data_IF_688809070333
#
_entry.id   IF_688809070333
#
_cell.length_a   1.000
_cell.length_b   1.000
_cell.length_c   1.000
_cell.angle_alpha   90.00
_cell.angle_beta   90.00
_cell.angle_gamma   90.00
#
_symmetry.space_group_name_H-M   'P 1'
#
loop_
_entity.id
_entity.type
_entity.pdbx_description
1 polymer ?
#
# COMPACT_ATOMS: atom_id res chain seq x y z
N UNK A 1 -20.11 -4.52 9.04
CA UNK A 1 -18.80 -4.21 9.27
C UNK A 1 -18.36 -2.48 9.06
N UNK A 2 -18.26 -2.15 10.57
CA UNK A 2 -17.44 -0.70 10.40
C UNK A 2 -16.91 -0.25 9.99
N UNK A 3 -16.89 0.63 8.39
CA UNK A 3 -15.83 1.07 8.08
C UNK A 3 -15.02 2.41 9.34
N UNK A 4 -13.96 2.53 9.10
CA UNK A 4 -13.34 3.39 10.15
C UNK A 4 -13.14 3.70 11.75
N UNK A 5 -12.15 2.48 11.77
CA UNK A 5 -11.18 3.02 12.69
C UNK A 5 -9.70 2.57 12.88
N UNK A 6 -9.17 3.46 11.75
CA UNK A 6 -7.74 2.66 12.01
C UNK A 6 -6.99 2.95 13.01
N UNK A 7 -6.01 2.22 13.86
CA UNK A 7 -5.65 2.63 15.48
C UNK A 7 -4.96 4.31 14.94
N UNK A 8 -4.06 4.08 13.69
CA UNK A 8 -2.92 5.52 13.44
C UNK A 8 -4.35 6.66 13.37
N UNK A 9 -3.58 7.56 14.30
CA UNK A 9 -4.42 9.26 14.34
C UNK A 9 -4.14 9.80 12.56
N UNK A 10 -3.32 9.27 11.82
CA UNK A 10 -3.16 10.07 10.08
C UNK A 10 -2.20 8.54 9.34
N UNK A 11 -2.68 8.69 7.69
CA UNK A 11 -2.11 7.85 6.85
C UNK A 11 -0.48 8.05 6.83
N UNK A 12 -0.09 8.59 7.33
CA UNK A 12 1.27 8.81 7.29
C UNK A 12 2.13 8.15 8.91
N UNK A 13 1.25 7.95 9.96
CA UNK A 13 1.59 7.07 10.99
C UNK A 13 1.50 5.43 10.60
N UNK A 14 0.31 5.37 9.69
CA UNK A 14 -0.45 4.06 9.74
C UNK A 14 0.62 3.65 8.28
N UNK A 15 1.52 4.63 7.59
CA UNK A 15 2.51 3.63 6.41
C UNK A 15 4.10 3.74 7.12
N UNK A 16 4.36 4.09 8.01
CA UNK A 16 5.24 4.36 8.95
C UNK A 16 5.37 3.01 9.73
N UNK A 17 4.43 2.66 10.29
CA UNK A 17 4.23 1.75 11.38
C UNK A 17 4.21 0.28 10.06
N UNK A 18 3.77 0.44 8.99
CA UNK A 18 3.74 -0.50 7.91
C UNK A 18 4.40 -1.11 7.30
N UNK A 19 5.18 -0.04 7.06
CA UNK A 19 7.35 -0.37 6.72
C UNK A 19 7.79 -1.11 7.68
N UNK A 20 7.95 -0.62 8.77
CA UNK A 20 8.54 -1.05 9.91
C UNK A 20 8.07 -2.81 10.27
N UNK A 21 6.45 -3.21 9.83
CA UNK A 21 6.89 -4.39 9.51
C UNK A 21 7.96 -5.56 9.30
N UNK A 22 7.91 -6.91 9.86
CA UNK A 22 8.41 -7.43 9.01
C UNK A 22 7.87 -8.46 8.06
N UNK A 23 8.84 -8.21 6.83
CA UNK A 23 7.37 -8.70 5.69
C UNK A 23 7.64 -10.23 5.70
N UNK A 24 6.76 -11.24 5.41
CA UNK A 24 6.67 -12.50 5.51
C UNK A 24 6.29 -13.19 3.92
N UNK A 25 6.73 -12.11 2.85
CA UNK A 25 6.65 -12.76 1.77
C UNK A 25 7.60 -13.53 1.18
N UNK A 26 7.72 -14.35 0.24
CA UNK A 26 8.64 -14.52 -0.79
C UNK A 26 9.28 -13.70 -0.97
N UNK A 27 10.68 -13.81 -1.67
CA UNK A 27 10.89 -12.60 -2.89
C UNK A 27 10.30 -13.10 -3.91
N UNK A 28 9.84 -14.18 -4.48
CA UNK A 28 9.20 -14.25 -5.87
C UNK A 28 7.88 -13.86 -5.84
N UNK A 29 7.12 -13.66 -4.35
CA UNK A 29 5.86 -12.62 -4.94
C UNK A 29 6.19 -11.50 -4.63
N UNK A 30 6.84 -11.08 -3.70
CA UNK A 30 7.15 -9.79 -4.03
C UNK A 30 7.58 -8.95 -5.52
N UNK A 31 8.38 -10.08 -6.63
CA UNK A 31 8.47 -9.84 -7.62
C UNK A 31 7.61 -10.09 -8.17
N UNK A 32 6.63 -10.66 -8.02
CA UNK A 32 5.27 -11.37 -8.78
C UNK A 32 4.38 -9.77 -8.76
N UNK A 33 4.09 -9.16 -7.38
CA UNK A 33 3.43 -8.52 -7.12
C UNK A 33 4.17 -6.82 -8.06
N UNK A 34 5.98 -6.75 -8.15
CA UNK A 34 6.27 -5.67 -8.47
C UNK A 34 5.90 -5.04 -9.92
N UNK A 35 6.33 -6.51 -10.47
CA UNK A 35 5.92 -6.55 -12.59
C UNK A 35 4.71 -6.32 -12.46
N UNK A 36 3.45 -6.93 -11.66
CA UNK A 36 2.06 -6.37 -12.37
C UNK A 36 1.60 -4.94 -11.98
N UNK A 37 2.64 -4.66 -10.82
CA UNK A 37 2.28 -2.95 -10.16
C UNK A 37 2.90 -2.23 -11.64
N UNK A 38 4.54 -2.69 -12.28
CA UNK A 38 5.24 -1.68 -12.72
C UNK A 38 4.60 -1.78 -14.65
N UNK A 39 3.89 -2.98 -14.23
CA UNK A 39 2.91 -2.63 -15.91
C UNK A 39 1.99 -2.21 -16.06
N UNK A 40 1.05 -2.19 -14.72
CA UNK A 40 -0.20 -1.47 -14.62
C UNK A 40 0.45 0.31 -14.12
N UNK A 41 1.60 0.43 -13.76
CA UNK A 41 1.82 1.83 -13.71
C UNK A 41 2.36 2.49 -15.19
N UNK A 42 3.03 1.58 -16.08
CA UNK A 42 3.35 2.08 -17.05
C UNK A 42 2.43 1.96 -18.41
N UNK A 43 0.92 1.20 -18.36
CA UNK A 43 -0.19 1.52 -18.83
C UNK A 43 -1.09 2.39 -18.37
N UNK A 44 -0.57 3.20 -17.23
CA UNK A 44 -1.97 4.25 -17.20
C UNK A 44 -0.82 5.35 -16.77
N UNK A 45 0.54 5.60 -17.08
CA UNK A 45 1.38 6.61 -16.78
C UNK A 45 1.23 7.41 -15.54
N UNK A 46 1.53 6.30 -14.18
CA UNK A 46 1.81 6.78 -12.83
C UNK A 46 2.90 6.99 -13.08
N UNK A 47 3.40 8.11 -12.50
CA UNK A 47 4.64 8.64 -12.08
C UNK A 47 4.53 9.29 -10.71
N UNK A 48 3.79 9.30 -9.87
CA UNK A 48 3.70 10.46 -8.62
C UNK A 48 4.42 9.46 -7.87
N UNK A 49 5.55 10.01 -7.01
CA UNK A 49 6.26 9.54 -6.01
C UNK A 49 5.27 8.78 -5.18
N UNK A 50 4.04 9.65 -4.47
CA UNK A 50 3.36 9.35 -3.05
C UNK A 50 2.66 7.71 -3.83
N UNK A 51 1.75 7.84 -4.90
CA UNK A 51 1.09 6.82 -5.21
C UNK A 51 2.36 5.43 -5.41
N UNK A 52 3.21 5.77 -6.06
CA UNK A 52 4.39 4.23 -5.95
C UNK A 52 4.88 4.24 -4.58
N UNK A 53 4.68 4.95 -3.83
CA UNK A 53 5.42 4.61 -2.49
C UNK A 53 4.26 3.73 -1.80
N UNK A 54 3.24 4.42 -1.95
CA UNK A 54 2.22 3.92 -1.39
C UNK A 54 1.78 2.06 -1.68
N UNK A 55 1.74 1.96 -3.19
CA UNK A 55 1.97 0.64 -3.23
C UNK A 55 2.80 -0.33 -2.84
N UNK A 56 3.72 0.27 -2.29
CA UNK A 56 4.96 -0.72 -2.08
C UNK A 56 4.61 -1.16 -0.65
N UNK A 57 3.68 -0.59 0.23
CA UNK A 57 3.04 -1.10 1.36
C UNK A 57 2.21 -2.59 0.84
N UNK A 58 1.53 -2.55 -0.46
CA UNK A 58 1.15 -4.33 -0.67
C UNK A 58 1.83 -5.28 -1.63
N UNK A 59 2.54 -4.41 -2.03
CA UNK A 59 3.99 -5.07 -3.23
C UNK A 59 4.82 -5.64 -2.13
N UNK A 60 5.21 -5.61 -0.96
CA UNK A 60 6.37 -5.60 -0.12
C UNK A 60 5.57 -6.71 1.24
N UNK A 61 4.16 -6.82 0.43
CA UNK A 61 3.54 -7.61 2.03
C UNK A 61 3.38 -6.79 3.25
N UNK A 62 3.72 -5.38 3.29
CA UNK A 62 3.63 -4.70 4.94
C UNK A 62 1.93 -4.38 5.04
N UNK A 63 0.97 -4.89 4.12
CA UNK A 63 0.01 -4.42 4.24
C UNK A 63 -0.95 -6.29 3.19
N UNK A 64 -1.76 -6.46 3.84
CA UNK A 64 -2.69 -7.52 3.24
C UNK A 64 -3.53 -6.42 1.97
N UNK A 65 -4.00 -6.65 0.67
CA UNK A 65 -5.21 -6.00 0.13
C UNK A 65 -6.39 -5.24 0.83
N UNK A 66 -6.95 -5.79 1.75
CA UNK A 66 -7.97 -5.21 2.30
C UNK A 66 -7.27 -4.13 3.38
N UNK A 67 -6.56 -4.37 4.06
CA UNK A 67 -5.74 -3.27 4.87
C UNK A 67 -4.98 -2.05 3.92
N UNK A 68 -4.65 -2.45 2.79
CA UNK A 68 -4.21 -1.67 1.98
C UNK A 68 -5.64 -0.65 1.02
N UNK A 69 -6.39 -1.12 0.99
CA UNK A 69 -7.97 -0.52 0.42
C UNK A 69 -8.06 0.24 1.85
N UNK A 70 -8.30 -0.24 3.26
CA UNK A 70 -8.60 0.75 3.90
C UNK A 70 -7.33 2.29 4.16
N UNK A 71 -6.53 1.56 4.25
CA UNK A 71 -5.37 2.92 3.74
C UNK A 71 -5.14 4.22 3.21
N UNK A 72 -5.86 3.28 1.46
CA UNK A 72 -5.52 4.64 1.06
C UNK A 72 -7.42 4.86 0.82
N UNK A 73 -8.19 4.26 1.11
CA UNK A 73 -9.54 5.27 1.04
C UNK A 73 -9.51 6.30 2.84
N UNK A 74 -8.89 5.76 3.71
CA UNK A 74 -8.41 6.52 4.96
C UNK A 74 -7.37 8.05 4.16
N UNK A 75 -6.72 8.15 3.61
CA UNK A 75 -5.63 8.78 3.13
C UNK A 75 -6.47 9.73 2.00
N UNK A 76 -7.24 9.20 1.12
CA UNK A 76 -7.55 9.83 -0.10
C UNK A 76 -9.19 10.30 0.15
N UNK A 77 -10.32 9.35 1.07
CA UNK A 77 -11.47 10.21 1.72
C UNK A 77 -11.54 11.61 2.56
N UNK A 78 -10.56 12.08 2.86
CA UNK A 78 -10.54 13.04 3.48
C UNK A 78 -10.57 14.47 2.41
N UNK A 79 -11.38 14.40 1.61
CA UNK A 79 -11.49 15.26 0.41
C UNK A 79 -12.28 16.71 1.51
#
# INVERSE_FOLDING_TARGET
MSFSDSPYDSPQAWYAAAIARETMLAVEEIRRRQLLADAHNAANNIRDPEVLSDQRLYIHGYMELEEYQSYLFSKYSKG
#
